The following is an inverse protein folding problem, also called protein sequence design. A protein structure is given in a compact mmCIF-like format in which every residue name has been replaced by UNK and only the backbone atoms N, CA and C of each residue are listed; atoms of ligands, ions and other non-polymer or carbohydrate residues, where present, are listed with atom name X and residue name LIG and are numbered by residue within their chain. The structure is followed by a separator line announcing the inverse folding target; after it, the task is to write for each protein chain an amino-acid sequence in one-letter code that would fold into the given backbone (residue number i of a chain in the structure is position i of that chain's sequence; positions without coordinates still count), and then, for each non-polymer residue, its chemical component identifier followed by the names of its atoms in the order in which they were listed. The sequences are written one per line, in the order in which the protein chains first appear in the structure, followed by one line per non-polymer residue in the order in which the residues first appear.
data_IF_324132052858
#
_entry.id   IF_324132052858
#
_cell.length_a   1.000
_cell.length_b   1.000
_cell.length_c   1.000
_cell.angle_alpha   90.00
_cell.angle_beta   90.00
_cell.angle_gamma   90.00
#
_symmetry.space_group_name_H-M   'P 1'
#
loop_
_entity.id
_entity.type
_entity.pdbx_description
1 polymer ?
#
# COMPACT_ATOMS: atom_id res chain seq x y z
N UNK A 1 -18.38 52.50 -23.83
CA UNK A 1 -17.07 51.53 -23.24
C UNK A 1 -18.25 50.37 -22.58
N UNK A 2 -18.56 49.56 -23.23
CA UNK A 2 -19.39 48.23 -22.67
C UNK A 2 -17.97 47.49 -21.79
N UNK A 3 -17.48 47.26 -20.38
CA UNK A 3 -17.56 46.52 -19.73
C UNK A 3 -18.19 44.89 -19.83
N UNK A 4 -17.66 44.55 -20.58
CA UNK A 4 -17.93 42.74 -20.26
C UNK A 4 -17.65 42.22 -18.95
N UNK A 5 -19.12 42.06 -18.39
CA UNK A 5 -18.32 41.43 -17.17
C UNK A 5 -18.25 39.58 -17.68
N UNK A 6 -16.91 39.35 -17.65
CA UNK A 6 -16.57 37.59 -17.75
C UNK A 6 -16.90 36.99 -16.84
N UNK A 7 -18.07 35.94 -16.93
CA UNK A 7 -17.91 34.96 -16.17
C UNK A 7 -17.28 33.96 -15.80
N UNK A 8 -16.75 34.56 -14.35
CA UNK A 8 -16.15 33.01 -13.85
C UNK A 8 -17.09 32.24 -12.98
N UNK A 9 -17.45 31.57 -14.10
CA UNK A 9 -18.09 30.12 -13.71
C UNK A 9 -17.30 29.53 -12.24
N UNK A 10 -18.12 29.90 -11.29
CA UNK A 10 -17.52 28.76 -9.76
C UNK A 10 -18.81 27.41 -10.80
N UNK A 11 -17.19 26.49 -11.32
CA UNK A 11 -17.74 25.00 -11.04
C UNK A 11 -17.88 24.32 -9.79
N UNK A 12 -19.05 24.27 -9.53
CA UNK A 12 -19.65 23.24 -8.26
C UNK A 12 -19.03 21.97 -8.72
N UNK A 13 -17.63 21.97 -8.14
CA UNK A 13 -16.86 20.60 -8.38
C UNK A 13 -18.04 19.62 -7.62
N UNK A 14 -18.00 18.24 -8.03
CA UNK A 14 -19.12 17.17 -6.98
C UNK A 14 -17.73 17.03 -6.39
N UNK A 15 -18.04 16.16 -5.29
CA UNK A 15 -16.76 16.25 -4.15
C UNK A 15 -15.87 15.15 -4.25
N UNK A 16 -16.20 14.53 -5.34
CA UNK A 16 -15.18 13.53 -6.02
C UNK A 16 -14.50 13.42 -6.31
N UNK A 17 -14.56 14.70 -7.37
CA UNK A 17 -13.95 15.40 -8.25
C UNK A 17 -12.98 16.04 -7.55
N UNK A 18 -13.16 16.64 -6.09
CA UNK A 18 -12.36 17.15 -5.12
C UNK A 18 -11.34 16.44 -4.21
N UNK A 19 -11.59 15.54 -4.34
CA UNK A 19 -10.63 14.35 -3.96
C UNK A 19 -9.63 13.59 -4.94
N UNK A 20 -10.30 13.59 -6.07
CA UNK A 20 -9.50 13.10 -6.86
C UNK A 20 -8.39 14.58 -7.28
N UNK A 21 -8.57 16.15 -7.31
CA UNK A 21 -7.56 16.70 -7.28
C UNK A 21 -6.44 16.51 -6.17
N UNK A 22 -6.81 16.94 -4.52
CA UNK A 22 -6.07 16.86 -4.32
C UNK A 22 -5.39 15.10 -3.77
N UNK A 23 -5.27 13.78 -4.25
CA UNK A 23 -4.74 12.83 -4.45
C UNK A 23 -3.81 13.47 -5.56
N UNK A 24 -4.54 14.00 -6.88
CA UNK A 24 -2.77 14.88 -7.91
C UNK A 24 -2.43 16.11 -7.65
N UNK A 25 -2.55 16.54 -6.56
CA UNK A 25 -1.75 17.67 -5.61
C UNK A 25 -0.56 16.91 -4.79
N UNK A 26 -0.94 16.21 -4.01
CA UNK A 26 -0.23 15.25 -3.43
C UNK A 26 1.08 14.54 -4.19
N UNK A 27 0.75 14.05 -5.67
CA UNK A 27 1.91 13.28 -6.31
C UNK A 27 2.45 14.91 -7.29
N UNK A 28 1.97 15.92 -7.22
CA UNK A 28 2.64 16.77 -7.99
C UNK A 28 3.68 17.19 -6.95
N UNK A 29 3.17 17.47 -5.66
CA UNK A 29 4.40 18.44 -5.01
C UNK A 29 5.29 17.56 -4.18
N UNK A 30 4.88 16.13 -4.28
CA UNK A 30 6.16 15.20 -4.07
C UNK A 30 6.99 15.25 -5.11
N UNK A 31 6.67 15.08 -6.65
CA UNK A 31 7.47 15.33 -7.44
C UNK A 31 7.96 16.56 -8.11
N UNK A 32 7.91 17.89 -7.37
CA UNK A 32 8.65 19.03 -7.67
C UNK A 32 9.94 18.61 -6.38
N UNK A 33 9.18 18.16 -4.97
CA UNK A 33 10.32 17.54 -3.91
C UNK A 33 11.46 16.92 -4.27
N UNK A 34 11.06 15.98 -5.32
CA UNK A 34 11.78 14.20 -5.78
C UNK A 34 11.68 14.19 -6.81
N UNK A 35 11.57 15.00 -7.92
CA UNK A 35 12.06 14.70 -9.30
C UNK A 35 11.80 13.21 -9.71
N UNK A 36 13.61 12.20 -9.31
CA UNK A 36 13.45 11.16 -9.16
C UNK A 36 12.68 10.29 -9.03
N UNK A 37 11.41 10.55 -8.22
CA UNK A 37 10.64 9.32 -8.17
C UNK A 37 9.42 9.43 -9.42
N UNK A 38 9.71 10.50 -10.30
CA UNK A 38 8.78 10.25 -11.50
C UNK A 38 7.93 9.36 -11.96
N UNK A 39 8.70 8.06 -11.90
CA UNK A 39 8.18 6.81 -12.52
C UNK A 39 7.22 6.12 -11.35
N UNK A 40 7.85 6.13 -10.06
CA UNK A 40 7.28 5.73 -9.03
C UNK A 40 6.13 6.43 -8.54
N UNK A 41 5.89 7.91 -8.58
CA UNK A 41 4.81 8.71 -8.80
C UNK A 41 3.89 8.37 -9.27
N UNK A 42 4.07 8.11 -10.63
CA UNK A 42 3.03 7.78 -12.08
C UNK A 42 2.54 6.48 -12.18
N UNK A 43 2.65 5.64 -11.40
CA UNK A 43 2.69 4.54 -10.80
C UNK A 43 1.82 3.37 -10.60
N UNK A 44 0.67 4.38 -9.92
CA UNK A 44 -0.55 3.86 -9.35
C UNK A 44 -1.30 5.10 -9.61
N UNK A 45 -2.67 4.34 -9.95
CA UNK A 45 -3.57 4.75 -10.70
C UNK A 45 -4.79 4.93 -9.71
N UNK A 46 -5.09 6.25 -9.56
CA UNK A 46 -6.24 6.98 -8.50
C UNK A 46 -7.06 5.82 -8.37
N UNK A 47 -8.03 5.45 -7.58
CA UNK A 47 -9.08 4.85 -7.67
C UNK A 47 -9.94 5.42 -6.20
N UNK A 48 -11.07 5.87 -6.06
CA UNK A 48 -12.13 5.60 -5.22
C UNK A 48 -12.47 4.24 -4.61
N UNK A 49 -11.72 4.28 -3.17
CA UNK A 49 -12.95 3.39 -2.36
C UNK A 49 -13.19 3.57 -1.06
N UNK A 50 -14.50 3.57 -0.58
CA UNK A 50 -15.27 4.35 0.70
C UNK A 50 -15.32 3.70 1.72
N UNK A 51 -15.02 2.22 1.47
CA UNK A 51 -14.66 0.55 2.93
C UNK A 51 -12.83 1.20 3.38
N UNK A 52 -12.29 2.11 3.15
CA UNK A 52 -10.37 2.56 3.25
C UNK A 52 -11.20 3.10 4.63
N UNK A 53 -9.96 2.99 5.47
CA UNK A 53 -9.68 3.65 6.68
C UNK A 53 -9.68 5.49 5.87
N UNK A 54 -8.29 5.13 5.28
CA UNK A 54 -7.85 6.22 4.40
C UNK A 54 -6.93 6.51 3.00
N UNK A 55 -6.17 5.37 3.23
CA UNK A 55 -5.30 5.32 1.38
C UNK A 55 -5.02 3.43 1.82
N UNK A 56 -4.76 3.08 0.51
CA UNK A 56 -4.41 1.71 0.38
C UNK A 56 -3.86 1.50 -0.88
N UNK A 57 -3.29 0.07 -1.61
CA UNK A 57 -2.70 0.09 -2.65
C UNK A 57 -2.93 -1.70 -2.63
N UNK A 58 -2.87 -2.07 -3.96
CA UNK A 58 -2.85 -3.71 -4.32
C UNK A 58 -1.90 -3.52 -5.42
N UNK A 59 -0.70 -2.39 -5.09
CA UNK A 59 0.17 -2.52 -6.53
C UNK A 59 0.30 -1.78 -8.18
N UNK A 60 -1.20 -1.59 -8.25
CA UNK A 60 -1.72 -1.18 -9.46
C UNK A 60 -2.44 0.28 -8.74
N UNK A 61 -3.37 0.41 -7.97
CA UNK A 61 -4.14 1.57 -7.95
C UNK A 61 -3.70 2.49 -6.66
N UNK A 62 -3.56 3.42 -5.95
CA UNK A 62 -4.14 4.17 -4.81
C UNK A 62 -5.02 4.09 -4.40
N UNK A 63 -5.77 3.59 -3.92
CA UNK A 63 -7.14 3.66 -3.26
C UNK A 63 -7.16 4.45 -2.02
N UNK A 64 -8.20 5.45 -2.41
CA UNK A 64 -8.79 6.59 -1.32
C UNK A 64 -9.70 6.52 -0.90
N UNK A 65 -10.58 6.83 0.73
CA UNK A 65 -11.30 7.26 0.81
C UNK A 65 -11.66 8.91 0.78
N UNK A 66 -12.54 8.72 -0.44
CA UNK A 66 -12.39 10.62 -0.64
C UNK A 66 -13.00 10.88 0.76
N UNK A 67 -13.68 10.60 1.49
CA UNK A 67 -13.97 11.51 2.73
C UNK A 67 -12.97 12.01 3.58
N UNK A 68 -12.25 10.81 3.81
CA UNK A 68 -11.33 10.47 5.05
C UNK A 68 -10.30 11.45 4.24
N UNK A 69 -9.63 11.27 2.80
CA UNK A 69 -8.58 12.45 2.36
C UNK A 69 -8.91 13.79 2.62
N UNK A 70 -9.97 14.24 1.87
CA UNK A 70 -10.35 15.42 2.40
C UNK A 70 -10.43 16.00 3.99
N UNK A 71 -10.88 15.26 4.79
CA UNK A 71 -10.31 15.77 6.31
C UNK A 71 -9.29 16.06 6.55
N UNK A 72 -8.42 15.10 6.02
CA UNK A 72 -7.21 14.89 6.44
C UNK A 72 -6.57 16.12 5.76
N UNK A 73 -6.48 16.58 4.41
CA UNK A 73 -6.09 17.64 3.55
C UNK A 73 -6.50 19.05 4.25
N UNK A 74 -7.51 19.06 4.43
CA UNK A 74 -7.86 20.16 5.82
C UNK A 74 -7.14 20.65 7.04
N UNK A 75 -6.47 19.24 7.60
CA UNK A 75 -5.76 19.38 8.78
C UNK A 75 -4.39 19.63 8.14
N UNK A 76 -3.80 19.24 6.94
CA UNK A 76 -2.40 19.48 6.53
C UNK A 76 -2.38 18.91 5.09
N UNK A 77 -2.11 19.36 3.91
CA UNK A 77 -1.39 18.76 2.75
C UNK A 77 -0.59 17.72 2.81
N UNK A 78 0.24 17.42 4.15
CA UNK A 78 1.78 17.14 4.17
C UNK A 78 1.20 15.56 4.48
N UNK A 79 0.09 15.51 5.28
CA UNK A 79 -0.56 14.33 5.48
C UNK A 79 -0.90 13.27 4.26
N UNK A 80 -1.33 13.92 3.53
CA UNK A 80 -1.72 12.87 2.44
C UNK A 80 -0.51 12.59 1.13
N UNK A 81 0.58 13.79 1.42
CA UNK A 81 1.63 13.61 0.69
C UNK A 81 2.99 12.71 1.08
N UNK A 82 2.26 12.37 2.65
CA UNK A 82 3.45 11.64 3.43
C UNK A 82 2.72 10.28 3.19
N UNK A 83 1.45 10.29 3.11
CA UNK A 83 0.59 8.57 2.78
C UNK A 83 0.65 8.01 1.58
N UNK A 84 0.63 9.38 0.63
CA UNK A 84 1.05 8.84 -1.24
C UNK A 84 2.50 8.61 -1.51
N UNK A 85 3.33 9.02 -0.51
CA UNK A 85 4.70 8.76 -0.40
C UNK A 85 4.88 7.36 0.47
N UNK A 86 4.50 6.76 1.32
CA UNK A 86 4.66 5.72 1.74
C UNK A 86 4.07 4.64 1.00
N UNK A 87 2.42 4.81 0.64
CA UNK A 87 1.90 3.96 -0.31
C UNK A 87 3.21 3.21 -1.49
N UNK A 88 3.35 4.60 -2.23
CA UNK A 88 4.81 4.67 -3.47
C UNK A 88 5.94 3.34 -2.91
N UNK A 89 6.38 4.08 -1.58
CA UNK A 89 7.59 3.57 -1.02
C UNK A 89 7.33 1.33 -0.62
N UNK A 90 6.05 1.35 -0.33
CA UNK A 90 6.03 0.10 -0.22
C UNK A 90 5.82 -0.82 -1.85
N UNK A 91 5.11 -0.28 -2.87
CA UNK A 91 5.42 -0.81 -3.78
C UNK A 91 6.48 -0.79 -4.53
N UNK A 92 7.95 -0.08 -4.09
CA UNK A 92 8.76 0.06 -4.58
C UNK A 92 9.74 -0.84 -3.59
N UNK A 93 9.79 -1.18 -2.90
CA UNK A 93 10.05 -2.08 -2.03
C UNK A 93 9.47 -3.50 -2.17
N UNK A 94 7.93 -3.81 -3.10
CA UNK A 94 7.98 -4.99 -3.23
C UNK A 94 7.31 -5.38 -2.44
N UNK A 95 6.98 -4.57 -0.88
CA UNK A 95 6.77 -5.37 0.42
C UNK A 95 4.99 -5.50 0.44
N UNK A 96 4.00 -5.30 -0.54
CA UNK A 96 2.82 -5.88 -1.12
C UNK A 96 2.89 -7.50 -1.94
N UNK A 97 3.86 -7.98 -1.97
CA UNK A 97 4.49 -8.98 -3.27
C UNK A 97 5.07 -10.10 -2.47
N UNK A 98 5.24 -9.63 -1.40
CA UNK A 98 6.10 -11.01 -0.41
C UNK A 98 5.36 -11.56 0.23
N UNK A 99 5.22 -12.99 -0.08
CA UNK A 99 4.70 -14.26 0.38
C UNK A 99 5.46 -15.61 1.11
N UNK A 100 6.07 -15.53 1.27
CA UNK A 100 6.45 -16.82 1.73
C UNK A 100 5.45 -17.45 2.73
N UNK A 101 5.81 -18.68 2.31
CA UNK A 101 4.71 -20.01 3.48
C UNK A 101 4.98 -19.72 5.26
N UNK A 102 3.85 -19.34 5.86
CA UNK A 102 4.00 -18.97 7.36
C UNK A 102 4.17 -17.67 7.44
N UNK A 103 4.09 -16.60 7.01
CA UNK A 103 4.90 -15.22 6.95
C UNK A 103 3.28 -15.13 7.72
N UNK A 104 3.83 -14.09 8.80
CA UNK A 104 2.33 -13.89 10.04
C UNK A 104 2.33 -12.14 9.24
N UNK A 105 1.39 -11.46 8.57
CA UNK A 105 0.75 -11.10 8.01
C UNK A 105 0.61 -9.59 8.85
N UNK A 106 -0.11 -9.61 10.20
CA UNK A 106 0.14 -8.75 11.37
C UNK A 106 1.62 -7.70 11.50
N UNK A 107 2.39 -8.85 11.92
CA UNK A 107 4.25 -8.51 11.85
C UNK A 107 4.33 -7.67 10.64
N UNK A 108 4.11 -8.28 9.59
CA UNK A 108 4.48 -8.09 8.13
C UNK A 108 4.45 -6.66 7.92
N UNK A 109 3.23 -6.44 7.82
CA UNK A 109 2.45 -5.03 8.05
C UNK A 109 3.30 -4.38 8.98
N UNK A 110 3.55 -4.21 9.98
CA UNK A 110 3.86 -3.69 11.31
C UNK A 110 5.57 -3.07 10.73
N UNK A 111 6.28 -4.09 9.95
CA UNK A 111 7.51 -4.26 9.68
C UNK A 111 7.80 -3.63 8.35
N UNK A 112 6.69 -3.78 6.93
CA UNK A 112 6.50 -2.92 6.62
C UNK A 112 6.74 -1.62 6.65
N UNK A 113 5.72 -0.76 7.67
CA UNK A 113 5.62 0.80 7.99
C UNK A 113 6.44 1.00 8.84
N UNK A 114 7.22 0.66 9.74
CA UNK A 114 8.23 1.22 9.77
C UNK A 114 9.77 1.18 9.12
N UNK A 115 10.00 0.08 8.23
CA UNK A 115 10.88 0.77 7.31
C UNK A 115 10.77 1.85 6.58
N UNK A 116 9.26 1.84 5.64
CA UNK A 116 9.11 3.05 4.99
C UNK A 116 9.35 4.10 5.82
N UNK A 117 8.34 4.28 6.90
CA UNK A 117 8.59 5.52 7.59
C UNK A 117 9.64 6.10 8.21
N UNK A 118 10.97 5.52 8.73
CA UNK A 118 12.10 5.31 9.23
C UNK A 118 12.63 6.28 7.71
N UNK A 119 12.57 5.80 6.60
CA UNK A 119 13.26 6.84 5.40
C UNK A 119 12.12 8.27 5.16
N UNK A 120 11.14 8.06 5.17
CA UNK A 120 10.16 9.39 5.48
C UNK A 120 11.08 10.20 6.34
N UNK A 121 10.61 9.75 7.42
CA UNK A 121 11.65 10.34 8.74
C UNK A 121 12.49 11.21 8.50
N UNK A 122 13.64 10.64 7.76
CA UNK A 122 14.83 10.85 7.75
C UNK A 122 15.11 11.87 6.15
N UNK A 123 13.74 12.15 5.61
CA UNK A 123 14.22 13.19 5.03
C UNK A 123 13.33 14.55 5.10
N UNK A 124 13.98 15.51 5.40
CA UNK A 124 14.38 17.01 5.47
C UNK A 124 13.38 17.82 4.39
N UNK A 125 12.22 16.98 3.94
CA UNK A 125 11.43 18.06 2.85
C UNK A 125 10.10 18.19 3.55
N UNK A 126 9.90 19.55 3.69
CA UNK A 126 8.68 20.35 3.64
C UNK A 126 7.31 19.21 3.29
N UNK A 127 7.36 19.22 2.51
CA UNK A 127 6.14 18.17 1.59
C UNK A 127 5.36 16.79 2.54
N UNK A 128 7.07 16.59 3.80
CA UNK A 128 6.60 14.98 4.01
C UNK A 128 6.68 15.27 5.47
N UNK A 129 7.16 16.38 5.90
CA UNK A 129 7.66 16.37 7.42
C UNK A 129 6.42 17.06 8.31
N UNK A 130 6.47 16.14 8.94
CA UNK A 130 5.68 15.90 10.48
C UNK A 130 6.74 16.02 12.04
N UNK A 131 5.79 17.00 13.24
CA UNK A 131 6.34 16.45 14.34
C UNK A 131 6.40 14.85 14.75
N UNK A 132 7.70 14.55 14.99
CA UNK A 132 7.46 12.94 15.42
C UNK A 132 7.17 12.95 16.73
N UNK A 133 5.81 11.48 16.98
CA UNK A 133 5.57 11.37 18.24
C UNK A 133 6.65 10.85 19.24
N UNK A 134 6.27 10.70 20.43
CA UNK A 134 7.57 10.51 21.32
C UNK A 134 7.36 8.73 21.24
N UNK A 135 6.16 8.20 21.10
CA UNK A 135 5.98 6.97 20.97
C UNK A 135 7.09 6.46 19.91
N UNK A 136 6.94 7.20 18.65
CA UNK A 136 7.82 6.89 17.61
C UNK A 136 8.92 6.91 17.68
N UNK A 137 9.57 8.04 18.55
CA UNK A 137 11.34 8.00 19.10
C UNK A 137 11.44 7.01 19.60
N UNK A 138 10.57 6.86 20.61
CA UNK A 138 11.20 5.32 21.72
C UNK A 138 11.17 4.05 20.44
N UNK A 139 10.06 4.06 19.91
CA UNK A 139 10.46 2.55 19.12
C UNK A 139 11.46 2.61 18.53
N UNK A 140 11.56 3.52 17.50
CA UNK A 140 13.07 4.05 17.00
C UNK A 140 14.24 3.67 17.86
N UNK A 141 14.43 4.00 18.64
CA UNK A 141 15.42 3.90 19.68
C UNK A 141 15.41 2.54 20.04
N UNK A 142 14.28 1.57 20.32
CA UNK A 142 14.71 0.22 20.64
C UNK A 142 14.52 -0.76 19.77
N UNK A 143 14.22 -0.27 18.33
CA UNK A 143 15.38 -0.87 17.30
C UNK A 143 16.36 -0.95 16.76
N UNK A 144 16.88 0.40 16.84
CA UNK A 144 18.20 0.57 16.72
C UNK A 144 19.32 0.53 17.54
N UNK A 145 18.94 -0.07 18.63
CA UNK A 145 19.59 -0.66 19.82
C UNK A 145 19.45 -2.16 19.03
N UNK A 146 19.16 -2.74 18.75
CA UNK A 146 19.26 -4.05 18.21
C UNK A 146 19.10 -4.60 16.49
N UNK A 147 19.29 -3.45 15.88
CA UNK A 147 19.60 -3.76 14.22
C UNK A 147 20.25 -2.64 13.79
N UNK A 148 20.98 -2.69 13.37
CA UNK A 148 22.07 -1.55 11.89
C UNK A 148 21.30 -1.08 11.28
N UNK A 149 20.08 -1.59 10.46
CA UNK A 149 19.39 -1.62 9.33
C UNK A 149 17.81 -1.90 9.69
N UNK A 150 17.35 -0.75 9.56
CA UNK A 150 16.12 -0.83 9.46
C UNK A 150 14.87 -1.00 8.21
N UNK A 151 15.55 -2.42 7.92
CA UNK A 151 14.52 -2.69 6.51
C UNK A 151 13.41 -3.64 6.81
N UNK A 152 12.51 -3.90 5.94
CA UNK A 152 11.34 -4.43 6.51
C UNK A 152 11.76 -5.94 7.04
N UNK A 153 12.40 -6.87 6.49
CA UNK A 153 13.17 -8.10 6.88
C UNK A 153 13.78 -8.03 8.68
N UNK A 154 14.58 -7.63 8.69
CA UNK A 154 15.66 -7.38 9.81
C UNK A 154 14.06 -6.77 10.87
N UNK A 155 13.34 -5.80 10.81
CA UNK A 155 12.17 -5.23 11.73
C UNK A 155 11.04 -6.68 11.95
N UNK A 156 11.16 -7.72 10.83
CA UNK A 156 10.08 -8.29 10.88
C UNK A 156 10.75 -10.04 11.86
N UNK A 157 11.93 -9.70 11.27
CA UNK A 157 13.21 -10.94 12.28
C UNK A 157 12.53 -10.71 13.69
N UNK A 158 13.08 -9.50 13.97
CA UNK A 158 12.88 -9.16 15.26
C UNK A 158 11.38 -9.30 16.49
N UNK A 159 10.35 -8.59 15.37
CA UNK A 159 9.50 -8.66 16.23
C UNK A 159 8.87 -9.80 16.36
N UNK A 160 9.27 -10.93 15.42
CA UNK A 160 8.56 -12.19 15.64
C UNK A 160 9.56 -13.16 16.02
N UNK A 161 10.67 -12.74 16.87
CA UNK A 161 11.67 -13.31 17.81
C UNK A 161 11.12 -12.81 19.17
N UNK A 162 10.43 -11.36 19.14
CA UNK A 162 9.61 -11.21 20.44
C UNK A 162 8.40 -12.06 21.03
N UNK A 163 8.18 -12.40 22.83
CA UNK A 163 6.95 -12.52 23.13
C UNK A 163 5.79 -12.04 23.06
N UNK A 164 4.60 -12.69 22.63
CA UNK A 164 3.34 -12.39 22.35
C UNK A 164 2.68 -11.23 23.11
N UNK A 165 3.33 -10.86 23.66
CA UNK A 165 2.89 -9.61 24.68
C UNK A 165 3.42 -8.56 24.52
N UNK A 166 5.01 -8.71 24.15
CA UNK A 166 5.64 -7.66 23.33
C UNK A 166 4.93 -7.34 22.12
N UNK A 167 4.64 -8.72 20.83
CA UNK A 167 4.30 -8.11 20.06
C UNK A 167 2.81 -7.16 19.79
N UNK A 168 1.82 -7.59 20.82
CA UNK A 168 0.82 -6.99 20.97
C UNK A 168 0.92 -5.82 21.12
N UNK A 169 2.28 -5.26 21.90
CA UNK A 169 2.46 -3.84 22.18
C UNK A 169 2.68 -2.82 20.63
N UNK A 170 3.05 -3.83 19.94
CA UNK A 170 3.49 -3.07 18.44
C UNK A 170 2.50 -2.96 17.68
N UNK A 171 1.41 -4.09 17.74
CA UNK A 171 0.32 -4.08 16.76
C UNK A 171 -0.36 -2.88 17.67
N UNK A 172 -0.79 -2.94 18.66
CA UNK A 172 -1.40 -1.82 19.58
C UNK A 172 -0.90 -0.40 19.41
N UNK A 173 -0.04 0.51 19.51
CA UNK A 173 0.96 1.46 19.25
C UNK A 173 0.19 1.77 17.80
N UNK A 174 0.29 1.20 16.56
CA UNK A 174 0.04 1.47 15.38
C UNK A 174 0.63 3.38 15.04
N UNK A 175 1.63 3.10 15.66
CA UNK A 175 2.76 4.35 15.55
C UNK A 175 2.92 4.55 14.19
N UNK A 176 3.18 3.74 13.25
CA UNK A 176 3.86 3.48 11.74
C UNK A 176 2.65 3.30 10.81
N UNK A 177 1.19 3.08 11.03
CA UNK A 177 0.30 2.82 10.25
C UNK A 177 -0.16 3.81 9.37
N UNK A 178 0.12 3.85 8.32
CA UNK A 178 -0.09 5.39 7.67
C UNK A 178 -1.80 5.05 6.76
N UNK A 179 -1.32 3.58 5.93
CA UNK A 179 -2.57 3.30 4.87
C UNK A 179 -2.77 2.03 5.45
N UNK A 180 -3.72 1.20 4.36
CA UNK A 180 -4.20 0.42 4.82
C UNK A 180 -3.84 -1.14 4.14
N UNK A 181 -3.61 -2.34 4.35
CA UNK A 181 -2.75 -3.14 4.11
C UNK A 181 -3.62 -4.31 3.57
N UNK A 182 -4.94 -4.44 3.71
CA UNK A 182 -5.98 -5.53 3.42
C UNK A 182 -5.92 -6.14 1.81
N UNK A 183 -5.62 -5.33 0.92
CA UNK A 183 -5.37 -5.39 -0.51
C UNK A 183 -4.07 -6.24 -0.68
N UNK A 184 -3.01 -6.31 0.17
CA UNK A 184 -1.90 -7.09 0.02
C UNK A 184 -2.64 -8.88 -0.09
N UNK A 185 -3.67 -8.92 1.04
CA UNK A 185 -3.61 -10.20 0.96
C UNK A 185 -4.85 -10.54 0.35
N UNK A 186 -6.08 -9.66 0.15
CA UNK A 186 -7.10 -10.10 -0.42
C UNK A 186 -7.12 -10.83 -1.51
N UNK A 187 -6.08 -11.27 -2.16
CA UNK A 187 -6.01 -12.11 -3.43
C UNK A 187 -6.21 -13.94 -2.82
N UNK A 188 -5.98 -13.70 -1.84
CA UNK A 188 -6.62 -15.32 -1.16
C UNK A 188 -7.51 -15.81 -0.76
N UNK A 189 -8.49 -14.36 -0.37
CA UNK A 189 -10.33 -14.97 0.34
C UNK A 189 -10.91 -15.65 -0.35
N UNK A 190 -10.97 -15.47 -1.63
CA UNK A 190 -11.73 -16.79 -2.37
C UNK A 190 -11.06 -17.67 -2.05
N UNK A 191 -10.49 -18.60 -1.52
CA UNK A 191 -9.82 -19.85 -0.88
C UNK A 191 -10.50 -20.37 0.12
N UNK A 192 -11.05 -19.31 1.43
CA UNK A 192 -11.54 -19.68 2.75
C UNK A 192 -12.57 -19.42 2.89
N UNK A 193 -13.80 -18.93 2.09
CA UNK A 193 -15.70 -18.69 1.98
C UNK A 193 -16.16 -19.92 1.61
N UNK A 194 -15.64 -20.70 0.67
CA UNK A 194 -16.34 -21.58 0.03
C UNK A 194 -16.44 -23.27 0.77
N UNK A 195 -16.31 -23.12 2.58
CA UNK A 195 -15.57 -23.88 3.20
C UNK A 195 -16.99 -24.17 4.43
N UNK A 196 -17.46 -22.96 4.42
CA UNK A 196 -18.54 -22.81 5.88
C UNK A 196 -19.95 -22.59 5.60
N UNK A 197 -20.75 -22.94 4.48
CA UNK A 197 -21.98 -22.85 4.08
C UNK A 197 -22.93 -24.95 3.02
N UNK A 198 -22.43 -25.50 4.01
CA UNK A 198 -23.88 -26.29 3.94
C UNK A 198 -23.69 -27.36 5.12
N UNK A 199 -24.33 -26.99 6.31
CA UNK A 199 -24.73 -27.77 7.10
C UNK A 199 -26.26 -27.68 7.42
N UNK A 200 -27.12 -27.74 6.46
CA UNK A 200 -28.78 -28.11 6.23
C UNK A 200 -28.82 -29.39 6.74
N UNK A 201 -29.26 -29.45 8.49
CA UNK A 201 -29.54 -30.56 8.44
C UNK A 201 -30.74 -31.09 7.94
N UNK A 202 -30.84 -32.19 7.74
CA UNK A 202 -32.56 -33.10 7.23
C UNK A 202 -32.03 -34.67 7.06
N UNK A 203 -32.33 -35.32 8.20
CA UNK A 203 -32.10 -36.76 8.10
C UNK A 203 -33.70 -37.24 7.49
N UNK A 204 -33.67 -38.39 6.62
CA UNK A 204 -34.88 -39.49 6.70
C UNK A 204 -35.71 -39.61 5.40
N UNK A 205 -35.59 -40.66 4.75
CA UNK A 205 -36.41 -41.45 3.72
C UNK A 205 -36.21 -41.78 2.51
N UNK A 206 -35.73 -43.33 2.77
CA UNK A 206 -34.73 -43.95 1.17
C UNK A 206 -36.49 -44.26 0.40
N UNK A 207 -35.33 -44.29 -0.90
CA UNK A 207 -35.89 -45.59 -1.86
C UNK A 207 -35.01 -45.72 -2.84
N UNK A 208 -34.61 -46.89 -3.63
CA UNK A 208 -33.99 -47.23 -4.73
C UNK A 208 -34.23 -46.74 -5.83
N UNK A 209 -33.36 -47.11 -6.98
CA UNK A 209 -33.75 -47.91 -8.07
C UNK A 209 -32.33 -47.12 -9.07
N UNK A 210 -32.37 -48.43 -10.16
CA UNK A 210 -30.85 -48.51 -10.61
C UNK A 210 -30.35 -47.59 -12.21
N UNK A 211 -29.75 -47.50 -12.14
CA UNK A 211 -28.67 -47.87 -13.80
C UNK A 211 -27.95 -46.34 -14.61
N UNK A 212 -27.20 -46.74 -15.06
CA UNK A 212 -26.48 -46.41 -15.90
C UNK A 212 -26.19 -44.58 -16.45
N UNK A 213 -25.19 -43.98 -16.25
CA UNK A 213 -24.60 -42.62 -17.16
C UNK A 213 -23.55 -41.94 -17.02
N UNK A 214 -22.60 -42.05 -17.37
CA UNK A 214 -21.44 -41.57 -17.88
C UNK A 214 -21.45 -39.97 -17.64
N UNK A 215 -20.73 -38.80 -17.27
CA UNK A 215 -20.30 -37.44 -17.58
C UNK A 215 -20.37 -36.44 -16.60
N UNK A 216 -19.86 -35.44 -15.82
CA UNK A 216 -19.68 -34.43 -14.63
C UNK A 216 -18.89 -34.11 -14.06
N UNK A 217 -17.77 -33.45 -14.56
CA UNK A 217 -16.60 -32.63 -14.33
C UNK A 217 -16.55 -32.50 -13.22
N UNK A 218 -15.21 -32.74 -12.14
CA UNK A 218 -14.05 -31.53 -11.42
C UNK A 218 -13.69 -30.44 -12.43
N UNK A 219 -15.00 -29.31 -12.47
CA UNK A 219 -14.54 -28.83 -12.86
C UNK A 219 -14.33 -27.29 -11.69
N UNK A 220 -14.11 -27.33 -10.81
CA UNK A 220 -14.00 -26.76 -9.68
C UNK A 220 -12.25 -26.41 -9.16
N UNK A 221 -11.42 -27.63 -8.73
CA UNK A 221 -10.31 -27.59 -9.09
C UNK A 221 -9.44 -26.96 -9.95
N UNK A 222 -9.71 -27.17 -11.06
CA UNK A 222 -8.77 -26.48 -11.71
C UNK A 222 -9.17 -24.89 -12.21
N UNK A 223 -10.29 -24.50 -12.12
CA UNK A 223 -10.58 -22.92 -12.21
C UNK A 223 -9.64 -22.37 -10.74
N UNK A 224 -9.85 -23.02 -9.71
CA UNK A 224 -9.47 -22.74 -8.54
C UNK A 224 -7.59 -22.43 -8.74
N UNK A 225 -6.80 -23.18 -9.13
CA UNK A 225 -5.92 -23.39 -9.95
C UNK A 225 -5.15 -22.45 -10.93
N UNK A 226 -6.15 -22.30 -12.05
CA UNK A 226 -6.21 -21.12 -12.68
C UNK A 226 -6.32 -19.37 -12.59
N UNK A 227 -6.77 -19.25 -11.22
CA UNK A 227 -7.24 -17.79 -11.27
C UNK A 227 -5.30 -18.07 -10.17
N UNK A 228 -5.29 -18.72 -9.44
CA UNK A 228 -4.12 -18.57 -8.20
C UNK A 228 -2.97 -18.21 -9.25
N UNK A 229 -3.17 -19.05 -10.52
CA UNK A 229 -1.42 -18.80 -11.37
C UNK A 229 -1.73 -17.07 -12.02
N UNK A 230 -2.79 -17.14 -12.53
CA UNK A 230 -3.22 -15.32 -13.07
C UNK A 230 -2.69 -14.43 -11.97
N UNK A 231 -3.43 -14.60 -10.69
CA UNK A 231 -2.82 -13.95 -9.65
C UNK A 231 -1.42 -13.47 -9.65
N UNK A 232 -0.70 -14.96 -9.14
CA UNK A 232 0.43 -15.29 -9.23
C UNK A 232 1.39 -14.47 -10.14
N UNK A 233 0.96 -14.56 -11.35
CA UNK A 233 1.15 -14.01 -12.43
C UNK A 233 1.12 -12.16 -12.71
N UNK A 234 0.28 -12.15 -12.23
CA UNK A 234 -0.51 -10.41 -12.14
C UNK A 234 0.57 -9.84 -10.97
N UNK A 235 0.90 -10.13 -10.09
CA UNK A 235 1.59 -9.92 -9.07
C UNK A 235 3.26 -9.78 -9.38
N UNK A 236 3.81 -11.12 -10.20
CA UNK A 236 5.02 -11.10 -10.65
C UNK A 236 4.98 -9.73 -11.74
N UNK A 237 4.18 -9.75 -12.32
CA UNK A 237 4.27 -8.30 -12.97
C UNK A 237 4.27 -7.16 -12.67
N UNK A 238 3.21 -7.14 -11.80
CA UNK A 238 3.58 -5.82 -11.16
C UNK A 238 5.09 -5.44 -10.51
N UNK A 239 5.26 -6.32 -10.06
CA UNK A 239 6.69 -6.60 -9.57
C UNK A 239 8.15 -6.22 -10.30
N UNK A 240 7.70 -6.76 -11.03
CA UNK A 240 8.76 -6.68 -12.44
C UNK A 240 8.75 -4.91 -12.78
N UNK A 241 7.23 -4.38 -13.52
CA UNK A 241 6.96 -2.67 -13.35
C UNK A 241 7.53 -2.04 -12.24
N UNK A 242 7.19 -2.18 -10.73
CA UNK A 242 8.16 -1.51 -9.78
C UNK A 242 9.57 -1.50 -9.24
N UNK A 243 10.33 -2.74 -10.16
CA UNK A 243 11.36 -2.96 -9.73
C UNK A 243 11.92 -2.15 -10.76
N UNK A 244 11.51 -1.74 -12.16
CA UNK A 244 12.13 -0.93 -12.72
C UNK A 244 11.71 0.36 -12.95
N UNK A 245 10.97 0.87 -11.89
CA UNK A 245 10.50 2.15 -11.59
C UNK A 245 11.86 2.39 -10.61
N UNK A 246 12.01 1.59 -10.25
CA UNK A 246 13.08 1.70 -8.90
C UNK A 246 14.72 1.87 -9.19
N UNK A 247 14.96 1.01 -10.31
CA UNK A 247 16.02 1.18 -10.97
C UNK A 247 16.14 2.66 -11.23
N UNK A 248 15.53 2.98 -12.68
CA UNK A 248 15.30 4.39 -13.32
C UNK A 248 15.51 5.21 -12.30
N UNK A 249 15.19 5.10 -10.72
CA UNK A 249 14.96 6.42 -9.57
C UNK A 249 16.45 6.53 -9.31
N UNK A 250 17.01 5.65 -8.75
CA UNK A 250 18.20 5.13 -8.58
C UNK A 250 19.33 5.68 -9.57
N UNK A 251 19.00 5.34 -10.63
CA UNK A 251 19.98 6.02 -11.53
C UNK A 251 19.80 7.47 -12.15
N UNK A 252 18.66 8.18 -11.98
CA UNK A 252 18.45 9.87 -12.06
C UNK A 252 18.64 10.05 -11.10
N UNK A 253 18.50 10.25 -9.10
CA UNK A 253 19.42 10.32 -8.38
C UNK A 253 21.04 10.67 -8.40
N UNK A 254 21.32 8.88 -8.88
CA UNK A 254 22.91 9.27 -9.23
C UNK A 254 23.28 10.51 -10.20
N UNK A 255 23.05 10.61 -11.26
CA UNK A 255 23.29 11.24 -12.13
C UNK A 255 22.96 12.75 -11.59
N UNK A 256 21.59 12.74 -10.85
CA UNK A 256 21.92 14.38 -10.11
C UNK A 256 22.68 14.70 -9.36
N UNK A 257 23.45 13.95 -8.11
CA UNK A 257 24.03 14.10 -7.38
C UNK A 257 25.97 13.75 -7.93
N UNK A 258 26.28 13.50 -9.18
CA UNK A 258 27.18 13.74 -10.02
C UNK A 258 27.55 14.88 -10.58
N UNK A 259 25.88 15.37 -11.28
CA UNK A 259 26.09 17.02 -11.62
C UNK A 259 26.17 18.08 -10.53
N UNK A 260 25.65 18.00 -9.53
CA UNK A 260 26.25 18.78 -8.11
C UNK A 260 27.59 19.16 -8.01
N UNK A 261 27.91 17.92 -7.74
CA UNK A 261 29.70 17.65 -7.56
C UNK A 261 30.97 18.56 -8.76
N UNK A 262 30.30 18.55 -9.29
CA UNK A 262 30.83 19.10 -10.77
C UNK A 262 30.55 20.62 -10.94
N UNK A 263 29.59 21.32 -10.20
CA UNK A 263 29.55 22.44 -10.51
C UNK A 263 30.14 23.30 -9.03
N UNK A 264 30.76 22.63 -8.06
CA UNK A 264 31.45 23.48 -7.06
C UNK A 264 33.27 23.41 -7.01
N UNK A 265 33.53 23.33 -8.54
CA UNK A 265 34.97 22.78 -8.86
C UNK A 265 35.41 24.27 -9.81
N UNK A 266 34.31 25.34 -9.67
CA UNK A 266 34.77 26.30 -10.97
C UNK A 266 34.92 27.64 -10.18
#
# INVERSE_FOLDING_TARGET
MKREDGSRAEKNMNSDDVSRELISDARNELYLAMRYLFLPLNSLVPKEDRSNYFIATDGSYILYNPVITRQKSMISPVVLNRAYLHTVLHCMFSHPFVRPAGLNEELWDIACDVAVESIIDSLSLKCVMQVMPLQREEAYKKLNDNMTLLDANNVYEYLNSLDRGEQAVWEAAGTFTVDDHKYWYSHNDNENRDNSDDKHDNRDGSNDTDDTGDTGSDDNSDKNSSVQRLTAELCRQMKIRWDKAARQAGSEMEGLIASAGTGMAG
#
